data_IF_631658767104
#
_entry.id   IF_631658767104
#
_cell.length_a   1.000
_cell.length_b   1.000
_cell.length_c   1.000
_cell.angle_alpha   90.00
_cell.angle_beta   90.00
_cell.angle_gamma   90.00
#
_symmetry.space_group_name_H-M   'P 1'
#
loop_
_entity.id
_entity.type
_entity.pdbx_description
1 polymer ?
#
# COMPACT_ATOMS: atom_id res chain seq x y z
N UNK A 1 -22.31 -76.34 40.88
CA UNK A 1 -21.65 -74.95 39.21
C UNK A 1 -22.47 -73.65 39.75
N UNK A 2 -21.39 -72.81 40.15
CA UNK A 2 -21.57 -71.33 40.70
C UNK A 2 -21.61 -70.30 39.22
N UNK A 3 -22.89 -69.79 38.75
CA UNK A 3 -22.94 -69.10 37.76
C UNK A 3 -22.60 -67.55 37.76
N UNK A 4 -21.70 -67.25 38.66
CA UNK A 4 -22.12 -65.64 39.37
C UNK A 4 -20.23 -64.58 38.34
N UNK A 5 -19.34 -65.25 37.90
CA UNK A 5 -18.37 -65.06 37.43
C UNK A 5 -18.65 -64.20 35.70
N UNK A 6 -19.57 -64.30 34.85
CA UNK A 6 -19.36 -63.69 33.69
C UNK A 6 -20.51 -62.51 34.18
N UNK A 7 -21.21 -62.31 34.56
CA UNK A 7 -21.77 -60.78 34.81
C UNK A 7 -20.76 -59.66 35.12
N UNK A 8 -19.70 -59.82 36.14
CA UNK A 8 -18.93 -58.76 36.76
C UNK A 8 -17.77 -58.87 35.63
N UNK A 9 -17.04 -59.59 34.90
CA UNK A 9 -16.28 -59.53 33.91
C UNK A 9 -17.06 -58.80 32.65
N UNK A 10 -18.37 -58.72 32.35
CA UNK A 10 -18.80 -58.21 31.55
C UNK A 10 -19.00 -56.85 31.81
N UNK A 11 -19.17 -56.67 33.34
CA UNK A 11 -19.60 -54.41 33.10
C UNK A 11 -18.22 -54.29 33.85
N UNK A 12 -16.96 -54.81 33.83
CA UNK A 12 -15.52 -54.77 34.19
C UNK A 12 -15.04 -54.39 32.67
N UNK A 13 -15.50 -54.83 31.45
CA UNK A 13 -15.29 -54.79 29.86
C UNK A 13 -15.80 -53.27 29.48
N UNK A 14 -17.21 -52.71 30.18
CA UNK A 14 -18.16 -52.25 29.55
C UNK A 14 -17.18 -51.03 30.37
N UNK A 15 -17.00 -50.73 31.53
CA UNK A 15 -16.51 -49.47 32.00
C UNK A 15 -15.30 -48.74 31.71
N UNK A 16 -14.26 -50.30 31.05
CA UNK A 16 -13.05 -49.20 30.16
C UNK A 16 -13.51 -48.61 29.09
N UNK A 17 -14.38 -49.32 28.21
CA UNK A 17 -14.67 -48.42 27.12
C UNK A 17 -15.38 -46.86 27.09
N UNK A 18 -15.84 -46.36 28.24
CA UNK A 18 -16.09 -44.85 28.79
C UNK A 18 -14.77 -43.78 29.27
N UNK A 19 -13.91 -44.37 29.57
CA UNK A 19 -12.49 -43.82 29.21
C UNK A 19 -12.24 -43.25 28.02
N UNK A 20 -12.74 -43.12 27.11
CA UNK A 20 -11.75 -42.60 25.92
C UNK A 20 -11.26 -41.02 25.89
N UNK A 21 -10.31 -41.28 25.98
CA UNK A 21 -9.18 -39.65 25.94
C UNK A 21 -9.75 -39.29 24.81
N UNK A 22 -10.97 -37.94 25.42
CA UNK A 22 -11.28 -36.52 25.14
C UNK A 22 -9.90 -36.26 24.35
N UNK A 23 -8.63 -35.94 25.02
CA UNK A 23 -7.37 -35.45 24.72
C UNK A 23 -6.70 -35.75 23.08
N UNK A 24 -7.25 -37.18 22.89
CA UNK A 24 -7.14 -37.87 21.51
C UNK A 24 -7.51 -37.38 20.45
N UNK A 25 -9.14 -36.75 20.67
CA UNK A 25 -9.77 -36.30 19.71
C UNK A 25 -9.72 -34.70 18.86
N UNK A 26 -8.80 -33.98 20.45
CA UNK A 26 -8.49 -32.54 19.58
C UNK A 26 -7.17 -32.85 19.12
N UNK A 27 -7.22 -32.74 18.19
CA UNK A 27 -5.91 -32.41 17.35
C UNK A 27 -5.81 -31.06 17.86
N UNK A 28 -4.88 -30.99 19.05
CA UNK A 28 -3.98 -29.64 19.20
C UNK A 28 -3.57 -29.14 17.84
N UNK A 29 -3.63 -28.51 16.98
CA UNK A 29 -3.27 -27.81 15.55
C UNK A 29 -2.29 -27.38 16.12
N UNK A 30 -1.12 -28.02 16.60
CA UNK A 30 0.06 -27.20 16.71
C UNK A 30 0.70 -26.55 15.21
N UNK A 31 0.20 -26.90 13.86
CA UNK A 31 0.67 -26.17 12.95
C UNK A 31 -0.46 -25.23 12.37
N UNK A 32 -1.90 -24.80 13.26
CA UNK A 32 -2.49 -24.35 12.41
C UNK A 32 -2.16 -22.66 12.99
N UNK A 33 -1.37 -21.73 12.14
CA UNK A 33 -1.13 -20.54 12.70
C UNK A 33 -2.74 -19.84 13.08
N UNK A 34 -3.16 -19.31 14.08
CA UNK A 34 -3.66 -18.72 14.57
C UNK A 34 -3.28 -17.74 14.26
N UNK A 35 -4.66 -16.72 13.97
CA UNK A 35 -4.56 -15.31 13.52
C UNK A 35 -3.64 -14.17 15.16
N UNK A 36 -4.06 -14.73 16.13
CA UNK A 36 -3.22 -14.16 17.54
C UNK A 36 -1.80 -14.26 17.36
N UNK A 37 -1.47 -15.88 16.75
CA UNK A 37 0.14 -16.09 16.63
C UNK A 37 0.72 -15.43 15.85
N UNK A 38 0.19 -15.35 14.52
CA UNK A 38 0.32 -14.68 13.26
C UNK A 38 0.96 -13.23 13.93
N UNK A 39 0.02 -12.74 14.47
CA UNK A 39 0.04 -11.20 14.83
C UNK A 39 1.17 -10.60 15.61
N UNK A 40 1.76 -11.57 16.55
CA UNK A 40 2.65 -11.17 17.93
C UNK A 40 4.22 -12.17 16.95
N UNK A 41 3.87 -11.79 16.07
CA UNK A 41 5.39 -12.49 15.35
C UNK A 41 6.30 -11.60 14.16
N UNK A 42 7.55 -11.44 15.12
CA UNK A 42 7.97 -10.10 13.74
C UNK A 42 8.30 -10.84 12.84
N UNK A 43 8.55 -11.88 12.24
CA UNK A 43 8.80 -12.57 11.32
C UNK A 43 7.65 -12.67 9.82
N UNK A 44 6.23 -12.74 10.70
CA UNK A 44 4.87 -12.77 10.03
C UNK A 44 4.76 -11.05 9.90
N UNK A 45 5.36 -9.91 10.97
CA UNK A 45 4.95 -8.95 10.42
C UNK A 45 5.63 -7.73 9.86
N UNK A 46 7.10 -8.91 9.47
CA UNK A 46 7.71 -8.19 8.21
C UNK A 46 7.04 -8.81 7.14
N UNK A 47 6.97 -10.38 6.67
CA UNK A 47 6.18 -10.52 5.93
C UNK A 47 4.99 -9.64 5.00
N UNK A 48 3.73 -9.41 6.44
CA UNK A 48 2.71 -8.66 6.50
C UNK A 48 3.23 -6.87 5.88
N UNK A 49 4.25 -6.50 6.00
CA UNK A 49 4.51 -5.03 5.56
C UNK A 49 5.28 -4.94 4.57
N UNK A 50 5.93 -6.41 3.73
CA UNK A 50 6.03 -6.41 2.56
C UNK A 50 4.82 -7.14 1.34
N UNK A 51 3.77 -7.90 2.11
CA UNK A 51 3.03 -8.06 1.51
C UNK A 51 2.13 -6.25 1.08
N UNK A 52 2.50 -5.91 1.79
CA UNK A 52 1.17 -4.17 1.18
C UNK A 52 2.15 -3.45 0.03
N UNK A 53 2.80 -4.20 -0.79
CA UNK A 53 3.47 -3.79 -1.69
C UNK A 53 2.93 -4.54 -2.66
N UNK A 54 2.10 -6.08 -2.72
CA UNK A 54 1.66 -6.51 -3.86
C UNK A 54 0.54 -5.56 -4.69
N UNK A 55 -0.07 -4.95 -3.81
CA UNK A 55 -1.29 -3.95 -4.08
C UNK A 55 -0.50 -2.91 -5.14
N UNK A 56 0.46 -2.64 -5.25
CA UNK A 56 0.76 -1.95 -6.29
C UNK A 56 0.70 -1.91 -7.70
N UNK A 57 0.00 -1.15 -8.97
CA UNK A 57 0.22 -1.76 -9.76
C UNK A 57 1.51 -2.03 -10.68
N UNK A 58 1.80 -3.13 -11.72
CA UNK A 58 2.97 -3.25 -12.46
C UNK A 58 2.48 -2.46 -13.51
N UNK A 59 3.97 -1.05 -13.32
CA UNK A 59 3.92 -0.40 -14.59
C UNK A 59 3.88 -0.82 -15.80
N UNK A 60 4.46 -2.11 -15.79
CA UNK A 60 4.89 -2.54 -17.61
C UNK A 60 3.66 -3.33 -17.65
N UNK A 61 3.28 -3.94 -17.16
CA UNK A 61 1.97 -4.83 -17.03
C UNK A 61 0.62 -4.47 -16.57
N UNK A 62 0.48 -3.00 -16.78
CA UNK A 62 -0.81 -2.62 -16.01
C UNK A 62 -2.10 -3.04 -16.14
N UNK A 63 -2.54 -3.71 -17.89
CA UNK A 63 -3.65 -3.57 -18.31
C UNK A 63 -3.53 -4.31 -19.29
N UNK A 64 -4.14 -6.03 -18.81
CA UNK A 64 -3.89 -6.85 -19.61
C UNK A 64 -2.34 -7.36 -20.07
N UNK A 65 -1.30 -6.95 -19.82
CA UNK A 65 0.14 -7.19 -19.88
C UNK A 65 0.46 -6.27 -20.77
N UNK A 66 -0.22 -4.69 -20.98
CA UNK A 66 0.17 -3.88 -21.63
C UNK A 66 0.48 -2.55 -20.88
N UNK A 67 1.48 -1.95 -20.82
CA UNK A 67 1.93 -0.51 -20.22
C UNK A 67 0.20 0.47 -20.74
N UNK A 68 0.53 1.34 -19.54
CA UNK A 68 -0.55 2.65 -19.90
C UNK A 68 -0.17 3.34 -21.19
N UNK A 69 1.27 3.20 -21.21
CA UNK A 69 1.68 4.49 -22.22
C UNK A 69 0.66 4.05 -23.92
N UNK A 70 0.21 2.37 -23.81
CA UNK A 70 -0.44 2.08 -25.23
C UNK A 70 -1.72 2.61 -24.86
N UNK A 71 -2.18 3.34 -24.11
CA UNK A 71 -3.43 4.09 -24.10
C UNK A 71 -3.02 5.50 -24.60
N UNK A 72 -2.50 5.66 -25.18
CA UNK A 72 -1.66 6.82 -25.53
C UNK A 72 -0.96 6.87 -27.28
N UNK A 73 -0.57 8.03 -27.79
CA UNK A 73 0.54 7.94 -28.79
C UNK A 73 1.60 7.68 -28.89
N UNK A 74 2.29 7.29 -27.54
CA UNK A 74 3.39 7.07 -27.11
C UNK A 74 3.87 5.73 -27.32
N UNK A 75 2.97 4.40 -27.19
CA UNK A 75 2.90 3.26 -27.70
C UNK A 75 1.95 2.53 -28.23
N UNK A 76 1.71 1.61 -28.86
CA UNK A 76 1.23 0.23 -29.39
C UNK A 76 1.32 -1.18 -28.70
N UNK A 77 0.23 -1.79 -28.41
CA UNK A 77 0.52 -3.26 -28.03
C UNK A 77 -0.07 -4.21 -29.25
N UNK A 78 0.57 -4.68 -29.31
CA UNK A 78 0.49 -5.75 -30.85
C UNK A 78 -0.48 -6.36 -30.09
N UNK A 79 -1.17 -7.00 -28.80
CA UNK A 79 -2.24 -8.08 -29.18
C UNK A 79 -3.48 -7.20 -29.21
N UNK A 80 -4.10 -7.54 -30.45
CA UNK A 80 -5.33 -6.88 -30.45
C UNK A 80 -6.56 -6.62 -29.77
N UNK A 81 -6.53 -8.09 -28.69
CA UNK A 81 -7.74 -8.79 -27.62
C UNK A 81 -7.57 -7.63 -26.78
N UNK A 82 -5.93 -7.05 -26.59
CA UNK A 82 -6.24 -6.22 -25.06
C UNK A 82 -7.31 -5.08 -24.96
N UNK A 83 -7.45 -5.27 -23.61
CA UNK A 83 -8.53 -4.01 -23.37
C UNK A 83 -8.10 -2.56 -23.13
N UNK A 84 -6.57 -2.69 -23.44
CA UNK A 84 -6.33 -1.14 -23.53
C UNK A 84 -6.21 -0.59 -24.61
N UNK A 85 -6.65 -1.14 -26.40
CA UNK A 85 -7.27 -0.84 -26.91
C UNK A 85 -8.21 0.01 -27.08
N UNK A 86 -9.09 -0.40 -25.61
CA UNK A 86 -10.51 0.69 -25.26
C UNK A 86 -10.31 2.00 -25.41
N UNK A 87 -9.02 2.32 -24.63
CA UNK A 87 -8.69 3.62 -24.99
C UNK A 87 -8.45 4.14 -26.18
N UNK A 88 -7.64 3.73 -26.97
CA UNK A 88 -7.62 4.41 -28.31
C UNK A 88 -8.71 4.78 -29.65
N UNK A 89 -9.74 3.76 -28.79
CA UNK A 89 -10.80 3.84 -30.00
C UNK A 89 -12.00 4.53 -29.51
N UNK A 90 -11.95 4.75 -28.51
CA UNK A 90 -12.92 5.58 -27.48
C UNK A 90 -14.06 4.96 -26.82
N UNK A 91 -13.72 3.27 -26.78
CA UNK A 91 -15.02 2.42 -26.48
C UNK A 91 -15.53 2.33 -24.92
N UNK A 92 -14.53 3.04 -24.27
CA UNK A 92 -14.82 3.32 -22.81
C UNK A 92 -15.31 4.46 -22.09
N UNK A 93 -16.09 3.48 -21.27
CA UNK A 93 -17.25 4.18 -20.72
C UNK A 93 -17.73 3.79 -19.10
N UNK A 94 -18.65 4.35 -18.90
CA UNK A 94 -19.04 3.92 -17.09
C UNK A 94 -19.62 2.45 -17.32
N UNK A 95 -20.36 1.97 -18.73
CA UNK A 95 -20.41 0.12 -18.41
C UNK A 95 -19.36 -0.50 -19.79
N UNK A 96 -18.21 -0.18 -20.08
CA UNK A 96 -17.41 -0.90 -19.98
C UNK A 96 -15.67 0.05 -19.56
N UNK A 97 -15.71 -0.15 -18.58
CA UNK A 97 -14.19 0.28 -17.75
C UNK A 97 -13.40 -0.88 -17.89
N UNK A 98 -12.12 -1.14 -19.00
CA UNK A 98 -11.28 -1.88 -18.85
C UNK A 98 -9.91 -1.37 -17.55
N UNK A 99 -10.37 -0.51 -16.81
CA UNK A 99 -9.30 -0.41 -15.57
C UNK A 99 -10.60 -0.14 -13.83
N UNK A 100 -11.80 -1.25 -14.24
CA UNK A 100 -12.76 -1.81 -13.48
C UNK A 100 -11.99 -2.17 -11.91
N UNK A 101 -11.36 -3.14 -12.28
CA UNK A 101 -10.47 -3.28 -10.89
C UNK A 101 -9.67 -2.72 -10.11
N UNK A 102 -9.50 -1.67 -10.42
CA UNK A 102 -8.73 -0.33 -9.93
C UNK A 102 -9.52 -0.16 -8.37
N UNK A 103 -10.00 -0.37 -8.48
CA UNK A 103 -11.27 0.29 -7.27
C UNK A 103 -11.11 -0.78 -6.14
N UNK A 104 -11.23 -2.27 -6.70
CA UNK A 104 -11.12 -2.94 -5.56
C UNK A 104 -9.76 -3.20 -5.07
N UNK A 105 -8.68 -3.64 -6.02
CA UNK A 105 -7.42 -3.38 -5.67
C UNK A 105 -6.89 -2.59 -4.23
N UNK A 106 -7.11 -1.02 -4.97
CA UNK A 106 -6.50 -0.05 -4.22
C UNK A 106 -7.75 0.10 -2.62
N UNK A 107 -8.79 -0.16 -2.87
CA UNK A 107 -9.84 -0.78 -1.45
C UNK A 107 -8.63 -2.03 -0.73
N UNK A 108 -8.99 -3.12 -1.27
CA UNK A 108 -7.54 -4.03 -0.74
C UNK A 108 -6.38 -3.84 0.08
N UNK A 109 -5.63 -2.78 -0.63
CA UNK A 109 -4.16 -2.44 -0.42
C UNK A 109 -4.73 -1.46 0.96
N UNK A 110 -5.79 -0.34 0.77
CA UNK A 110 -6.12 0.47 1.72
C UNK A 110 -6.49 -0.52 3.33
N UNK A 111 -7.10 -1.65 2.89
CA UNK A 111 -7.57 -2.77 3.66
C UNK A 111 -6.86 -3.41 4.96
N UNK A 112 -5.71 -3.46 3.73
CA UNK A 112 -4.55 -4.36 4.45
C UNK A 112 -3.35 -3.42 5.00
N UNK A 113 -3.20 -2.29 5.34
CA UNK A 113 -2.75 -1.58 5.20
C UNK A 113 -3.31 -0.82 6.50
N UNK A 114 -4.26 -0.75 6.86
CA UNK A 114 -5.19 -0.27 8.15
C UNK A 114 -5.18 -1.81 8.91
N UNK A 115 -5.02 -2.30 8.45
CA UNK A 115 -5.25 -4.04 9.76
C UNK A 115 -3.80 -4.25 9.88
N UNK A 116 -2.31 -4.26 9.09
CA UNK A 116 -1.17 -3.69 9.45
C UNK A 116 -0.99 -2.68 10.48
N UNK A 117 -1.40 -1.74 10.29
CA UNK A 117 -1.46 -0.16 11.44
C UNK A 117 -1.99 -0.66 12.67
N UNK A 118 -3.03 -1.27 12.75
CA UNK A 118 -4.09 -1.61 14.08
C UNK A 118 -3.20 -3.39 14.76
N UNK A 119 -2.36 -3.57 13.90
CA UNK A 119 -1.96 -5.33 14.56
C UNK A 119 -0.23 -5.08 15.10
N UNK A 120 0.00 -4.78 13.79
CA UNK A 120 2.02 -4.43 13.99
C UNK A 120 2.23 -4.11 15.56
N UNK A 121 1.40 -3.47 16.37
CA UNK A 121 1.87 -3.25 17.95
C UNK A 121 1.69 -4.45 18.84
N UNK A 122 1.25 -5.78 17.99
CA UNK A 122 1.11 -6.54 19.20
C UNK A 122 2.07 -7.59 19.26
N UNK A 123 3.15 -6.99 18.47
CA UNK A 123 4.44 -7.91 18.45
C UNK A 123 5.36 -8.32 19.60
N UNK A 124 5.40 -9.78 19.77
CA UNK A 124 6.10 -9.74 21.27
C UNK A 124 7.83 -9.82 20.98
N UNK A 125 8.22 -9.04 21.52
CA UNK A 125 9.57 -9.10 21.79
C UNK A 125 10.15 -8.89 23.23
N UNK A 126 9.56 -9.59 23.93
CA UNK A 126 10.12 -9.64 25.43
C UNK A 126 11.25 -10.73 25.61
N UNK A 127 11.27 -11.20 24.82
CA UNK A 127 12.48 -12.44 24.88
C UNK A 127 13.80 -11.72 24.47
N UNK A 128 13.54 -10.66 23.63
CA UNK A 128 14.60 -9.92 23.72
C UNK A 128 15.04 -8.72 24.38
N UNK A 129 13.94 -8.25 25.33
CA UNK A 129 13.48 -6.75 25.88
C UNK A 129 14.04 -7.18 27.37
N UNK A 130 14.04 -8.44 27.79
CA UNK A 130 14.84 -8.65 29.19
C UNK A 130 15.66 -9.64 29.01
N UNK A 131 16.72 -9.81 28.01
CA UNK A 131 17.52 -10.04 27.89
C UNK A 131 19.12 -9.16 27.76
N UNK A 132 19.87 -8.94 28.33
CA UNK A 132 21.17 -7.87 28.70
C UNK A 132 21.79 -7.93 27.30
N UNK A 133 21.82 -9.31 26.79
CA UNK A 133 23.19 -9.33 25.82
C UNK A 133 22.37 -9.16 24.35
N UNK A 134 21.28 -9.03 24.13
CA UNK A 134 19.93 -8.82 22.96
C UNK A 134 19.35 -7.40 22.66
N UNK A 135 20.01 -6.30 23.64
CA UNK A 135 19.22 -5.11 23.63
C UNK A 135 19.49 -4.12 22.43
N UNK A 136 20.44 -4.35 21.92
CA UNK A 136 20.42 -3.66 20.52
C UNK A 136 19.57 -4.20 19.25
N UNK A 137 19.76 -5.88 19.15
CA UNK A 137 18.28 -6.20 18.11
C UNK A 137 16.60 -6.02 18.80
N UNK A 138 16.74 -5.85 19.97
CA UNK A 138 15.61 -5.42 20.72
C UNK A 138 14.82 -4.05 19.69
N UNK A 139 16.11 -3.32 19.77
CA UNK A 139 15.77 -1.29 19.54
C UNK A 139 15.63 -1.29 17.92
N UNK A 140 16.62 -2.61 17.39
CA UNK A 140 16.66 -2.81 15.65
C UNK A 140 15.32 -3.30 15.52
N UNK A 141 14.78 -4.17 16.12
CA UNK A 141 13.43 -4.41 15.72
C UNK A 141 12.16 -3.46 16.56
N UNK A 142 12.04 -2.90 16.94
CA UNK A 142 11.06 -1.66 17.05
C UNK A 142 11.39 -0.39 16.30
N UNK A 143 12.44 -0.28 15.78
CA UNK A 143 12.73 0.78 15.07
C UNK A 143 12.36 0.11 13.44
N UNK A 144 12.66 -1.06 13.18
CA UNK A 144 11.75 -1.54 12.08
C UNK A 144 10.57 -1.61 12.13
N UNK A 145 9.41 -2.29 13.18
CA UNK A 145 8.23 -1.58 13.17
C UNK A 145 8.03 -0.46 13.21
N UNK A 146 8.32 0.35 13.97
CA UNK A 146 8.23 1.74 13.41
C UNK A 146 7.90 2.16 12.10
N UNK A 147 9.28 1.71 11.36
CA UNK A 147 9.36 1.97 9.91
C UNK A 147 8.24 1.89 9.10
N UNK A 148 7.96 0.10 9.43
CA UNK A 148 6.57 -0.62 8.29
C UNK A 148 5.56 0.57 8.52
N UNK A 149 5.43 0.57 9.79
CA UNK A 149 3.92 1.45 10.46
C UNK A 149 4.09 2.71 9.03
N UNK A 150 5.17 3.65 8.74
CA UNK A 150 5.13 4.76 8.22
C UNK A 150 5.07 4.45 6.55
N UNK A 151 5.65 3.19 6.38
CA UNK A 151 5.45 2.76 4.92
C UNK A 151 4.07 2.47 4.77
N UNK A 152 3.45 1.51 6.10
CA UNK A 152 1.93 1.41 5.22
C UNK A 152 1.08 2.20 5.62
N UNK A 153 1.45 3.89 5.81
CA UNK A 153 0.86 5.07 5.84
C UNK A 153 1.17 5.53 4.16
N UNK A 154 2.41 5.58 4.02
CA UNK A 154 2.59 5.98 2.57
C UNK A 154 2.07 5.19 1.48
N UNK A 155 2.06 3.83 1.49
CA UNK A 155 1.03 2.71 0.81
C UNK A 155 -0.34 3.41 0.92
N UNK A 156 -0.83 3.69 1.78
CA UNK A 156 -2.54 3.97 2.30
C UNK A 156 -2.46 5.42 1.51
N UNK A 157 -1.51 6.33 1.60
CA UNK A 157 -1.67 7.17 0.80
C UNK A 157 -1.54 7.23 -0.44
N UNK A 158 -1.00 6.39 -1.35
CA UNK A 158 -0.72 6.08 -2.51
C UNK A 158 -1.77 5.59 -3.44
N UNK A 159 -2.70 4.43 -2.64
CA UNK A 159 -3.93 3.96 -2.55
C UNK A 159 -4.67 4.76 -3.17
N UNK A 160 -5.27 5.64 -2.05
CA UNK A 160 -5.94 6.64 -2.27
C UNK A 160 -5.95 7.87 -3.42
N UNK A 161 -4.68 7.96 -3.78
CA UNK A 161 -3.78 8.83 -4.85
C UNK A 161 -4.60 8.14 -5.93
N UNK A 162 -4.48 6.61 -6.12
CA UNK A 162 -5.03 5.86 -7.33
C UNK A 162 -6.74 5.98 -7.40
N UNK A 163 -7.19 5.66 -6.29
CA UNK A 163 -8.79 6.15 -6.31
C UNK A 163 -9.03 7.71 -6.76
N UNK A 164 -8.41 9.06 -5.98
CA UNK A 164 -8.35 10.19 -6.24
C UNK A 164 -8.43 10.01 -8.20
N UNK A 165 -7.34 9.94 -8.63
CA UNK A 165 -7.29 9.94 -10.09
C UNK A 165 -8.60 9.68 -10.96
N UNK A 166 -8.85 8.52 -10.96
CA UNK A 166 -10.31 7.78 -11.38
C UNK A 166 -11.67 7.79 -10.89
N UNK A 167 -11.94 8.69 -9.48
CA UNK A 167 -13.15 8.35 -9.05
C UNK A 167 -13.22 9.82 -8.22
N UNK A 168 -12.11 10.88 -8.21
CA UNK A 168 -12.50 12.02 -7.50
C UNK A 168 -12.91 11.50 -6.07
N UNK A 169 -13.29 12.55 -5.15
CA UNK A 169 -13.26 11.94 -3.62
C UNK A 169 -13.77 10.60 -3.08
N UNK A 170 -13.66 9.90 -2.70
CA UNK A 170 -13.82 8.24 -2.32
C UNK A 170 -13.89 8.45 -0.56
N UNK A 171 -14.27 7.35 -0.47
CA UNK A 171 -14.95 7.10 1.37
C UNK A 171 -13.36 7.22 1.88
N UNK A 172 -13.16 7.87 2.71
CA UNK A 172 -11.78 7.49 3.53
C UNK A 172 -11.71 6.77 5.00
N UNK A 173 -11.78 5.59 4.38
CA UNK A 173 -11.49 4.46 5.73
C UNK A 173 -10.23 4.39 6.47
N UNK A 174 -9.88 4.16 7.72
CA UNK A 174 -8.75 4.28 8.03
C UNK A 174 -8.79 3.41 9.21
N UNK A 175 -9.74 2.53 9.37
CA UNK A 175 -9.88 1.26 10.47
C UNK A 175 -10.12 0.26 9.39
N UNK A 176 -9.59 -1.37 9.82
CA UNK A 176 -9.89 -2.47 8.84
C UNK A 176 -11.31 -2.78 9.33
N UNK A 177 -12.39 -2.69 7.91
CA UNK A 177 -13.82 -3.13 8.42
C UNK A 177 -13.47 -4.56 8.28
N UNK A 178 -14.52 -5.30 9.60
CA UNK A 178 -15.11 -6.26 9.92
C UNK A 178 -16.28 -7.15 8.93
N UNK A 179 -16.58 -7.86 8.87
CA UNK A 179 -17.40 -8.87 7.97
C UNK A 179 -19.01 -8.56 8.49
N UNK A 180 -18.59 -7.61 9.82
CA UNK A 180 -20.12 -7.12 10.14
C UNK A 180 -20.38 -5.69 9.90
N UNK A 181 -19.07 -5.49 9.55
CA UNK A 181 -19.07 -3.82 9.22
C UNK A 181 -20.55 -3.51 8.26
N UNK A 182 -20.92 -1.89 9.29
CA UNK A 182 -22.19 -1.59 8.13
C UNK A 182 -21.77 -0.74 7.48
N UNK A 183 -21.83 -0.78 6.40
CA UNK A 183 -21.06 -0.32 4.93
C UNK A 183 -21.77 1.20 4.57
N UNK A 184 -22.68 1.04 4.87
CA UNK A 184 -23.92 2.44 4.70
C UNK A 184 -24.00 3.43 5.34
N UNK A 185 -22.86 3.22 6.73
CA UNK A 185 -22.44 4.23 7.56
C UNK A 185 -21.04 5.17 6.29
N UNK A 186 -20.24 4.86 5.66
CA UNK A 186 -19.78 5.08 4.48
C UNK A 186 -19.85 6.28 3.78
N UNK A 187 -19.76 7.34 3.72
CA UNK A 187 -20.54 8.13 2.58
C UNK A 187 -19.39 8.36 1.71
N UNK A 188 -19.48 8.92 -0.08
CA UNK A 188 -18.39 9.71 -0.18
C UNK A 188 -17.55 10.81 0.19
N UNK A 189 -16.47 10.67 0.59
CA UNK A 189 -15.98 12.50 1.04
C UNK A 189 -15.74 12.90 -0.19
N UNK A 190 -15.41 14.29 -0.16
CA UNK A 190 -14.80 15.50 -0.75
C UNK A 190 -13.87 15.56 -1.46
N UNK A 191 -12.99 15.34 -2.74
CA UNK A 191 -12.00 15.29 -3.07
C UNK A 191 -10.87 16.36 -2.48
N UNK A 192 -11.51 17.42 -1.74
CA UNK A 192 -10.65 18.32 -1.00
C UNK A 192 -10.17 17.62 0.34
N UNK A 193 -11.14 16.68 1.11
CA UNK A 193 -10.70 15.60 1.78
C UNK A 193 -9.96 14.99 1.54
N UNK A 194 -10.24 13.98 0.67
CA UNK A 194 -8.71 12.84 0.46
C UNK A 194 -7.81 13.48 -0.30
N UNK A 195 -7.59 14.72 -0.92
CA UNK A 195 -6.10 15.47 -1.12
C UNK A 195 -5.88 15.70 0.40
N UNK A 196 -6.63 16.12 1.15
CA UNK A 196 -5.78 16.34 2.64
C UNK A 196 -5.31 15.12 2.87
N UNK A 197 -6.23 14.15 3.31
CA UNK A 197 -5.97 12.97 4.02
C UNK A 197 -4.09 12.47 3.36
N UNK A 198 -4.05 12.30 2.04
CA UNK A 198 -3.11 11.83 1.15
C UNK A 198 -2.03 12.77 1.97
N UNK A 199 -2.34 14.34 1.53
CA UNK A 199 -1.09 14.84 2.15
C UNK A 199 -0.38 14.55 3.75
N UNK A 200 -1.68 14.51 3.92
CA UNK A 200 -1.03 14.26 5.44
C UNK A 200 -0.33 12.98 5.61
N UNK A 201 -0.72 12.05 5.52
CA UNK A 201 -0.35 10.98 5.29
C UNK A 201 1.40 10.51 5.19
N UNK A 202 1.48 11.38 3.27
CA UNK A 202 2.57 11.80 2.97
C UNK A 202 3.69 12.38 3.93
N UNK A 203 2.93 13.38 5.03
CA UNK A 203 4.05 14.32 5.70
C UNK A 203 4.30 13.24 6.86
N UNK A 204 3.72 12.71 7.28
CA UNK A 204 4.00 11.90 8.09
C UNK A 204 4.92 10.40 8.19
N UNK A 205 4.85 10.32 6.67
CA UNK A 205 5.75 8.94 6.11
C UNK A 205 7.47 9.82 5.75
N UNK A 206 6.72 11.06 5.29
CA UNK A 206 8.37 12.02 5.27
C UNK A 206 9.32 11.74 6.26
N UNK A 207 8.44 12.26 7.32
CA UNK A 207 9.01 12.57 8.36
C UNK A 207 10.12 11.31 8.99
N UNK A 208 9.92 10.09 9.29
CA UNK A 208 10.11 8.58 9.26
C UNK A 208 10.96 8.21 8.50
N UNK A 209 10.62 7.79 7.22
CA UNK A 209 11.20 7.57 6.63
C UNK A 209 12.37 7.99 5.74
N UNK A 210 13.46 6.76 5.86
CA UNK A 210 14.93 7.75 5.29
C UNK A 210 14.99 7.62 4.20
N UNK A 211 16.05 8.92 3.98
CA UNK A 211 16.17 9.08 2.64
C UNK A 211 17.28 7.81 2.13
N UNK A 212 17.33 7.14 0.77
CA UNK A 212 17.99 6.01 0.26
C UNK A 212 19.40 6.20 0.42
N UNK A 213 19.95 7.56 0.74
CA UNK A 213 21.23 7.20 1.04
C UNK A 213 21.73 6.90 2.34
N UNK A 214 20.24 6.79 3.45
CA UNK A 214 20.38 6.89 4.80
C UNK A 214 20.05 5.54 4.81
N UNK A 215 19.34 4.46 3.60
CA UNK A 215 18.91 3.01 4.28
C UNK A 215 20.34 1.95 4.67
N UNK A 216 20.03 2.05 5.76
CA UNK A 216 20.66 0.56 6.25
C UNK A 216 20.07 -0.54 5.71
N UNK A 217 20.86 -1.84 5.63
CA UNK A 217 20.41 -2.79 5.01
C UNK A 217 19.98 -2.89 4.08
N UNK A 218 20.62 -2.22 3.18
CA UNK A 218 20.30 -2.11 1.67
C UNK A 218 19.73 -3.38 0.86
N UNK A 219 20.20 -4.36 1.15
CA UNK A 219 20.01 -5.80 0.51
C UNK A 219 18.64 -6.45 0.90
N UNK A 220 18.25 -5.96 2.41
CA UNK A 220 16.82 -6.38 2.36
C UNK A 220 15.73 -5.21 2.39
N UNK A 221 16.24 -3.96 2.19
CA UNK A 221 15.00 -2.68 2.29
C UNK A 221 15.13 -1.80 0.57
N UNK A 222 15.71 -2.60 -0.17
CA UNK A 222 15.93 -1.94 -1.50
C UNK A 222 14.44 -2.55 -1.99
N UNK A 223 14.07 -1.45 -2.78
CA UNK A 223 12.28 -1.08 -2.95
C UNK A 223 11.77 -0.72 -2.02
N UNK A 224 12.21 -0.33 -1.04
CA UNK A 224 10.82 0.03 -0.04
C UNK A 224 10.57 1.45 -0.18
N UNK A 225 9.47 1.82 0.33
CA UNK A 225 9.36 3.22 0.13
C UNK A 225 10.33 4.09 0.84
N UNK A 226 10.56 5.09 0.74
CA UNK A 226 11.50 6.28 1.13
C UNK A 226 11.09 7.35 1.40
N UNK A 227 11.80 8.53 2.21
CA UNK A 227 11.32 10.01 2.36
C UNK A 227 11.06 10.69 1.00
N UNK A 228 11.68 10.12 -0.19
CA UNK A 228 11.76 10.56 -1.37
C UNK A 228 10.19 10.35 -1.92
N UNK A 229 10.09 9.31 -1.57
CA UNK A 229 8.62 8.16 -2.17
C UNK A 229 7.17 9.24 -1.95
N UNK A 230 7.60 9.38 -0.54
CA UNK A 230 6.71 10.55 0.15
C UNK A 230 6.60 11.61 -0.07
N UNK A 231 7.33 12.05 -0.13
CA UNK A 231 7.71 13.73 -0.67
C UNK A 231 7.21 14.30 -2.39
N UNK A 232 7.58 12.72 -2.97
CA UNK A 232 7.50 13.41 -4.65
C UNK A 232 5.87 13.00 -4.49
N UNK A 233 5.21 11.44 -3.89
CA UNK A 233 3.46 11.89 -4.09
C UNK A 233 2.52 12.86 -3.49
N UNK A 234 3.39 13.02 -2.77
CA UNK A 234 2.64 14.51 -1.47
C UNK A 234 3.02 15.93 -3.18
N UNK A 235 3.91 16.04 -3.83
CA UNK A 235 4.12 16.85 -4.68
C UNK A 235 3.10 16.47 -5.90
N UNK A 236 3.13 15.14 -6.28
CA UNK A 236 1.94 14.81 -7.39
C UNK A 236 0.70 14.91 -7.03
N UNK A 237 0.32 14.65 -5.75
CA UNK A 237 -1.49 15.26 -5.18
C UNK A 237 -1.42 16.77 -5.38
N UNK A 238 -0.50 16.81 -5.19
CA UNK A 238 -0.78 18.73 -5.08
C UNK A 238 -1.04 19.55 -6.23
N UNK A 239 0.15 18.77 -7.45
CA UNK A 239 -0.31 19.19 -8.86
C UNK A 239 -1.54 19.01 -9.57
N UNK A 240 -2.01 17.77 -9.26
CA UNK A 240 -2.92 17.43 -9.46
C UNK A 240 -4.57 17.95 -9.05
N UNK A 241 -4.39 18.44 -7.87
CA UNK A 241 -5.30 19.12 -6.72
C UNK A 241 -5.19 20.37 -7.43
N UNK A 242 -4.00 21.17 -7.91
CA UNK A 242 -4.15 22.43 -8.76
C UNK A 242 -4.19 22.58 -10.22
N UNK A 243 -4.45 21.33 -10.85
CA UNK A 243 -4.82 21.50 -12.34
C UNK A 243 -6.41 22.06 -12.67
N UNK A 244 -6.57 22.15 -14.18
CA UNK A 244 -7.67 22.34 -14.21
C UNK A 244 -8.67 21.02 -14.51
N UNK A 245 -8.54 20.19 -14.50
CA UNK A 245 -9.23 19.24 -14.07
C UNK A 245 -9.82 19.25 -12.99
N UNK A 246 -9.56 19.30 -11.99
CA UNK A 246 -9.95 19.43 -10.73
C UNK A 246 -10.68 20.66 -10.25
N UNK A 247 -10.49 22.01 -10.71
CA UNK A 247 -10.19 23.09 -10.69
C UNK A 247 -11.94 23.84 -11.98
N UNK A 248 -12.09 23.26 -12.88
CA UNK A 248 -12.86 23.89 -13.75
C UNK A 248 -13.58 22.66 -14.23
N UNK A 249 -14.44 22.02 -13.39
CA UNK A 249 -15.70 21.10 -13.43
C UNK A 249 -16.57 21.24 -14.31
N UNK A 250 -17.28 22.66 -14.74
CA UNK A 250 -17.96 23.00 -15.77
C UNK A 250 -17.64 22.89 -17.24
N UNK A 251 -16.29 22.91 -17.49
CA UNK A 251 -15.46 22.42 -18.84
C UNK A 251 -16.07 21.01 -19.57
N UNK A 252 -15.61 20.32 -18.21
CA UNK A 252 -15.91 18.93 -18.56
C UNK A 252 -17.42 17.85 -17.59
N UNK A 253 -17.64 18.32 -16.86
CA UNK A 253 -19.07 17.63 -15.92
C UNK A 253 -19.99 18.96 -16.00
N UNK A 254 -20.49 19.27 -17.07
CA UNK A 254 -21.46 20.82 -17.04
C UNK A 254 -22.44 20.09 -16.28
N UNK A 255 -22.86 20.97 -15.36
CA UNK A 255 -24.38 20.42 -14.62
C UNK A 255 -24.58 19.34 -13.73
N UNK A 256 -23.47 19.05 -13.38
CA UNK A 256 -23.19 18.00 -12.13
C UNK A 256 -23.74 18.49 -11.02
N UNK A 257 -24.32 18.56 -9.96
CA UNK A 257 -24.69 18.95 -8.69
C UNK A 257 -23.67 18.44 -7.68
N UNK A 258 -22.67 17.54 -7.70
CA UNK A 258 -22.03 17.20 -6.84
C UNK A 258 -20.22 17.55 -7.21
N UNK A 259 -20.34 18.45 -7.08
CA UNK A 259 -18.73 19.28 -7.03
C UNK A 259 -17.77 19.18 -6.33
N UNK A 260 -18.42 18.68 -4.86
CA UNK A 260 -17.36 18.34 -3.77
C UNK A 260 -16.53 17.20 -4.02
N UNK A 261 -17.31 16.50 -5.22
CA UNK A 261 -16.55 15.03 -5.38
C UNK A 261 -15.93 15.32 -6.68
N UNK A 262 -15.78 15.99 -7.65
CA UNK A 262 -14.97 16.19 -8.47
C UNK A 262 -14.20 17.15 -8.86
N UNK A 263 -13.98 18.25 -7.47
CA UNK A 263 -13.37 19.37 -7.88
C UNK A 263 -12.80 20.05 -6.57
N UNK A 264 -12.30 20.62 -6.35
CA UNK A 264 -11.39 21.41 -5.15
C UNK A 264 -12.34 22.48 -4.76
N UNK A 265 -12.99 22.12 -3.48
CA UNK A 265 -13.94 22.87 -2.89
C UNK A 265 -13.43 23.54 -1.08
N UNK A 266 -12.35 23.90 -0.92
CA UNK A 266 -11.96 23.99 0.01
C UNK A 266 -11.66 25.36 0.54
N UNK A 267 -11.76 26.08 -0.16
CA UNK A 267 -12.35 28.21 0.07
C UNK A 267 -11.01 28.75 -0.79
N UNK A 268 -9.48 27.50 -1.52
CA UNK A 268 -8.59 28.11 -2.27
C UNK A 268 -8.87 28.33 -3.42
N UNK A 269 -8.07 29.56 -3.99
CA UNK A 269 -8.23 29.86 -5.73
C UNK A 269 -7.18 28.87 -6.30
N UNK A 270 -7.35 28.52 -7.16
CA UNK A 270 -6.28 27.69 -8.05
C UNK A 270 -5.19 28.01 -8.03
N UNK A 271 -4.51 29.44 -8.14
CA UNK A 271 -3.51 30.06 -8.01
C UNK A 271 -2.75 29.71 -6.20
N UNK A 272 -3.29 29.76 -5.74
CA UNK A 272 -3.00 29.64 -4.41
C UNK A 272 -2.45 27.71 -4.18
N UNK A 273 -3.77 26.95 -4.89
CA UNK A 273 -3.42 24.89 -5.44
C UNK A 273 -1.36 25.43 -5.76
N UNK A 274 -1.29 26.02 -7.39
CA UNK A 274 -0.27 25.61 -7.21
C UNK A 274 0.60 26.48 -6.74
N UNK A 275 0.62 27.87 -6.20
CA UNK A 275 1.84 28.12 -5.08
C UNK A 275 2.20 26.79 -4.53
N UNK A 276 1.02 26.12 -3.40
CA UNK A 276 1.30 25.19 -2.65
C UNK A 276 1.75 23.96 -3.26
N UNK A 277 1.56 23.66 -4.47
CA UNK A 277 2.28 22.41 -5.31
C UNK A 277 3.69 22.90 -6.06
N UNK A 278 3.84 24.08 -5.76
CA UNK A 278 5.15 24.59 -6.31
C UNK A 278 6.39 24.68 -4.69
N UNK A 279 5.56 24.76 -4.26
CA UNK A 279 6.16 25.21 -2.44
C UNK A 279 6.78 23.25 -2.01
N UNK A 280 5.80 22.37 -2.05
CA UNK A 280 6.30 21.48 -2.49
C UNK A 280 7.18 20.73 -3.05
N UNK A 281 7.47 21.13 -4.41
CA UNK A 281 7.85 20.40 -5.21
C UNK A 281 9.49 21.01 -4.86
N UNK A 282 9.70 22.48 -4.44
CA UNK A 282 10.76 23.21 -3.77
C UNK A 282 11.53 22.28 -2.54
N UNK A 283 10.73 21.85 -1.36
CA UNK A 283 11.00 21.52 -0.68
C UNK A 283 11.47 20.65 -0.62
N UNK A 284 10.86 19.36 -2.01
CA UNK A 284 11.23 17.91 -2.51
C UNK A 284 13.24 18.28 -3.16
N UNK A 285 13.07 19.04 -4.43
CA UNK A 285 14.67 19.73 -4.45
C UNK A 285 15.52 20.07 -3.24
N UNK A 286 15.03 20.83 -2.33
CA UNK A 286 16.14 21.42 -1.52
C UNK A 286 16.22 20.42 -0.61
N UNK A 287 15.22 19.51 -0.25
CA UNK A 287 15.98 18.52 0.76
C UNK A 287 16.37 17.22 0.37
N UNK A 288 16.44 16.89 -0.72
CA UNK A 288 16.54 15.41 -1.41
C UNK A 288 17.34 15.72 -2.72
N UNK A 289 17.37 16.66 -3.39
CA UNK A 289 17.64 16.97 -4.36
C UNK A 289 19.75 16.89 -4.52
N UNK A 290 20.23 17.21 -3.80
CA UNK A 290 21.56 16.81 -3.32
C UNK A 290 22.21 15.28 -3.10
N UNK A 291 21.27 14.87 -3.04
CA UNK A 291 21.42 13.01 -2.70
C UNK A 291 21.05 12.43 -3.71
N UNK A 292 19.62 12.74 -4.63
CA UNK A 292 19.44 12.54 -5.73
C UNK A 292 20.24 13.74 -6.86
N UNK A 293 21.53 13.85 -7.12
CA UNK A 293 22.25 14.29 -8.38
C UNK A 293 21.59 14.25 -9.60
N UNK A 294 20.44 14.76 -10.22
CA UNK A 294 20.21 14.75 -11.65
C UNK A 294 20.79 15.16 -12.33
N UNK A 295 21.80 14.53 -12.44
CA UNK A 295 22.63 14.22 -13.79
C UNK A 295 22.84 13.60 -14.95
N UNK A 296 21.29 14.05 -15.46
CA UNK A 296 20.72 14.31 -16.73
C UNK A 296 22.35 14.29 -18.12
N UNK A 297 22.52 15.40 -17.66
CA UNK A 297 23.73 16.07 -17.86
C UNK A 297 24.89 14.93 -18.68
N UNK A 298 25.43 14.37 -17.35
CA UNK A 298 26.20 13.53 -17.31
C UNK A 298 26.33 11.77 -18.34
N UNK A 299 24.85 11.58 -18.12
CA UNK A 299 23.93 10.58 -18.79
C UNK A 299 24.40 10.61 -20.37
N UNK A 300 24.03 12.05 -20.50
CA UNK A 300 24.29 12.61 -22.21
C UNK A 300 25.79 12.48 -22.95
N UNK A 301 26.35 12.98 -22.10
CA UNK A 301 27.76 13.20 -21.88
C UNK A 301 28.59 12.46 -22.16
N UNK A 302 28.40 11.24 -20.75
CA UNK A 302 29.20 9.88 -21.08
C UNK A 302 29.08 8.75 -22.58
N UNK A 303 27.37 9.37 -22.78
CA UNK A 303 27.14 8.63 -23.92
C UNK A 303 27.85 8.79 -25.41
N UNK A 304 28.22 10.49 -25.32
CA UNK A 304 28.51 11.10 -26.15
C UNK A 304 30.48 10.86 -26.20
N UNK A 305 30.77 10.23 -25.08
CA UNK A 305 32.12 10.28 -25.20
C UNK A 305 32.80 8.96 -24.92
N UNK A 306 31.98 8.35 -25.59
CA UNK A 306 31.84 6.46 -25.41
C UNK A 306 32.66 6.00 -24.65
N UNK A 307 32.49 6.47 -23.37
CA UNK A 307 32.72 5.99 -21.34
C UNK A 307 31.07 4.46 -21.67
N UNK A 308 31.55 3.43 -21.29
CA UNK A 308 30.85 2.45 -21.17
C UNK A 308 29.92 2.30 -20.77
N UNK A 309 28.57 1.81 -20.89
CA UNK A 309 27.11 1.47 -20.96
C UNK A 309 27.09 0.87 -19.29
N UNK A 310 27.65 0.76 -18.76
CA UNK A 310 28.20 0.72 -17.42
C UNK A 310 27.48 1.47 -15.77
N UNK A 311 27.35 2.87 -16.42
CA UNK A 311 27.12 4.21 -15.40
C UNK A 311 25.88 4.10 -15.88
N UNK A 312 25.45 3.64 -16.95
CA UNK A 312 23.48 3.81 -17.14
C UNK A 312 22.53 3.31 -16.73
N UNK A 313 23.35 2.55 -15.49
CA UNK A 313 22.34 1.48 -14.84
C UNK A 313 22.21 1.54 -13.62
N UNK A 314 22.53 2.91 -12.78
CA UNK A 314 22.85 3.94 -12.01
C UNK A 314 21.24 4.33 -11.72
N UNK A 315 20.55 4.60 -13.07
CA UNK A 315 19.81 5.33 -12.99
C UNK A 315 18.21 4.11 -12.57
N UNK A 316 18.26 2.85 -12.65
CA UNK A 316 17.38 1.97 -11.97
C UNK A 316 17.58 1.84 -10.72
N UNK A 317 18.73 2.51 -9.93
CA UNK A 317 18.99 1.87 -8.61
C UNK A 317 18.01 3.29 -7.79
N UNK A 318 17.24 4.55 -8.23
CA UNK A 318 17.03 5.29 -7.94
C UNK A 318 15.13 5.56 -8.05
N UNK A 319 14.65 4.75 -8.81
CA UNK A 319 13.02 4.86 -8.98
C UNK A 319 12.55 3.22 -8.70
#
# INVERSE_FOLDING_TARGET
>A
MKPYKIPVIVGLLFSVVFYSCDDLLDPKAETNLTEEFANVSYNNTLARSIGLYSYLPDGLSYLDGAMMAAASDEAEYTLETASIHGFNVGSWNANNNPDGSAWERNFEGIFAANLFLKESDEVDLDYLKYDPTKQQDYQNRLNNIHRWKYEARFLRAYYYFELVKRYGGVPIITEPLGLKSDLSTFSRDSLSACIRFIVSECDSAAAVLQAPDRMTDVANNLGRATKGAAMGLKCRALLYAASDLFNKPEEWAPGYTHKEYISMQDGKSQQERWEEAAAACNDFITTLGNKYPMDEYRLIRDYQNGDNIRQTIRFDQYF
#
